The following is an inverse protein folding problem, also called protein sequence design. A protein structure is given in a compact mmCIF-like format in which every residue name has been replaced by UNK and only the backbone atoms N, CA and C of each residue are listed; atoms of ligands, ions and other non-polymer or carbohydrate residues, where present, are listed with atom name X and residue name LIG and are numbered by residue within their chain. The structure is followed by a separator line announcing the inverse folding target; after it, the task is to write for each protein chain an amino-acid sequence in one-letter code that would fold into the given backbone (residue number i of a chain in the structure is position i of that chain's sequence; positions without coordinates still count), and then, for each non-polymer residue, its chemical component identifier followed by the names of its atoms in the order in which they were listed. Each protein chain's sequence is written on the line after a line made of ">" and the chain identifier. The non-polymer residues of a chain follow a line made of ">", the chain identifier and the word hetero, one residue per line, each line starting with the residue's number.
data_IF_246675956325
#
_entry.id   IF_246675956325
#
_cell.length_a   1.000
_cell.length_b   1.000
_cell.length_c   1.000
_cell.angle_alpha   90.00
_cell.angle_beta   90.00
_cell.angle_gamma   90.00
#
_symmetry.space_group_name_H-M   'P 1'
#
loop_
_entity.id
_entity.type
_entity.pdbx_description
1 polymer ?
#
# COMPACT_ATOMS: atom_id res chain seq x y z
N UNK A 1 4.95 9.58 -14.92
CA UNK A 1 3.85 8.78 -13.63
C UNK A 1 4.33 8.10 -12.76
N UNK A 2 3.61 7.98 -11.75
CA UNK A 2 4.33 7.06 -10.33
C UNK A 2 4.37 5.83 -10.54
N UNK A 3 5.53 5.03 -10.14
CA UNK A 3 5.74 3.60 -10.11
C UNK A 3 5.94 3.38 -8.63
N UNK A 4 5.38 2.31 -8.60
CA UNK A 4 5.61 1.95 -7.11
C UNK A 4 6.23 0.30 -6.76
N UNK A 5 6.67 0.21 -5.77
CA UNK A 5 7.71 -1.25 -5.24
C UNK A 5 7.04 -1.58 -4.18
N UNK A 6 5.91 -2.77 -4.68
CA UNK A 6 5.13 -2.99 -2.75
C UNK A 6 4.12 -4.37 -3.65
N UNK A 7 3.19 -4.35 -2.84
CA UNK A 7 2.31 -5.40 -2.69
C UNK A 7 0.53 -4.46 -3.11
N UNK A 8 -0.16 -4.67 -4.49
CA UNK A 8 -1.16 -4.59 -4.07
C UNK A 8 -2.12 -4.73 -3.60
N UNK A 9 -2.47 -4.54 -2.18
CA UNK A 9 -3.91 -4.70 -1.34
C UNK A 9 -5.17 -3.98 -1.33
N UNK A 10 -6.11 -4.54 -0.78
CA UNK A 10 -7.27 -3.97 -0.49
C UNK A 10 -6.53 -3.33 0.93
N UNK A 11 -7.64 -1.71 1.28
CA UNK A 11 -7.71 -1.32 2.30
C UNK A 11 -7.73 -2.64 3.70
N UNK A 12 -8.75 -3.21 3.35
CA UNK A 12 -9.10 -3.63 4.53
C UNK A 12 -7.96 -4.86 4.76
N UNK A 13 -7.21 -5.41 4.06
CA UNK A 13 -6.51 -6.03 3.78
C UNK A 13 -4.91 -5.53 4.02
N UNK A 14 -4.61 -4.38 3.94
CA UNK A 14 -3.54 -3.51 4.59
C UNK A 14 -3.89 -3.54 6.45
N UNK A 15 -5.61 -2.95 6.82
CA UNK A 15 -5.64 -3.26 7.76
C UNK A 15 -5.38 -4.47 8.84
N UNK A 16 -5.35 -5.70 8.29
CA UNK A 16 -5.39 -6.80 8.30
C UNK A 16 -3.91 -7.67 8.91
N UNK A 17 -3.26 -6.96 7.65
CA UNK A 17 -1.33 -7.44 8.03
C UNK A 17 -0.69 -6.56 8.96
N UNK A 18 -1.47 -5.20 8.92
CA UNK A 18 -0.26 -4.01 10.06
C UNK A 18 -1.53 -4.30 11.77
N UNK A 19 -1.84 -6.06 11.78
CA UNK A 19 -3.09 -5.87 12.98
C UNK A 19 -3.80 -5.24 13.75
N UNK A 20 -4.73 -4.39 12.53
CA UNK A 20 -6.03 -3.14 13.24
C UNK A 20 -6.58 -3.61 13.01
N UNK A 21 -7.72 -3.44 13.90
CA UNK A 21 -9.32 -3.96 13.89
C UNK A 21 -10.12 -3.59 12.93
N UNK A 22 -9.93 -3.56 11.37
CA UNK A 22 -10.99 -3.02 10.62
C UNK A 22 -12.25 -2.65 10.59
N UNK A 23 -13.14 -3.27 11.51
CA UNK A 23 -14.52 -2.90 11.77
C UNK A 23 -14.74 -2.12 13.12
N UNK A 24 -13.66 -2.19 13.71
CA UNK A 24 -13.44 -1.28 15.24
C UNK A 24 -12.94 0.02 14.56
N UNK A 25 -11.96 0.68 13.98
CA UNK A 25 -11.68 1.81 13.47
C UNK A 25 -12.66 2.22 12.03
N UNK A 26 -12.88 1.57 11.70
CA UNK A 26 -14.23 1.97 10.78
C UNK A 26 -15.49 2.78 11.76
N UNK A 27 -16.10 1.82 12.58
CA UNK A 27 -16.85 2.39 13.45
C UNK A 27 -17.02 3.24 14.17
N UNK A 28 -15.28 3.42 14.85
CA UNK A 28 -14.80 4.82 15.14
C UNK A 28 -15.10 5.99 14.68
N UNK A 29 -14.82 5.72 13.53
CA UNK A 29 -14.55 7.10 12.07
C UNK A 29 -16.37 7.07 11.92
N UNK A 30 -17.27 6.44 12.01
CA UNK A 30 -18.25 6.56 11.52
C UNK A 30 -19.28 7.30 12.71
N UNK A 31 -18.99 6.87 13.74
CA UNK A 31 -19.45 7.69 15.20
C UNK A 31 -18.68 9.31 15.15
N UNK A 32 -17.48 9.18 15.33
CA UNK A 32 -17.23 10.39 15.24
C UNK A 32 -17.58 11.54 14.00
N UNK A 33 -17.38 11.03 12.68
CA UNK A 33 -17.81 12.03 11.60
C UNK A 33 -19.47 11.79 11.39
N UNK A 34 -20.62 11.24 12.37
CA UNK A 34 -21.75 10.86 12.46
C UNK A 34 -21.96 10.50 10.64
N UNK A 35 -21.49 9.68 10.33
CA UNK A 35 -21.53 9.17 9.08
C UNK A 35 -22.69 8.40 9.24
N UNK A 36 -23.94 8.62 7.99
CA UNK A 36 -24.88 7.58 7.76
C UNK A 36 -24.55 6.62 6.86
N UNK A 37 -24.85 5.59 6.97
CA UNK A 37 -24.40 3.96 6.46
C UNK A 37 -24.59 3.86 4.65
N UNK A 38 -25.96 4.99 4.80
CA UNK A 38 -26.72 4.78 2.69
C UNK A 38 -25.69 6.00 1.95
N UNK A 39 -25.06 6.54 2.48
CA UNK A 39 -24.80 7.87 1.44
C UNK A 39 -23.04 8.22 1.34
N UNK A 40 -22.55 7.99 2.61
CA UNK A 40 -21.18 8.14 2.55
C UNK A 40 -19.96 7.22 2.68
N UNK A 41 -20.20 6.14 2.11
CA UNK A 41 -19.40 5.14 2.02
C UNK A 41 -17.81 5.67 1.76
N UNK A 42 -17.88 6.28 0.67
CA UNK A 42 -16.57 7.40 -0.06
C UNK A 42 -15.98 7.79 0.96
N UNK A 43 -16.59 8.59 1.87
CA UNK A 43 -16.23 9.13 3.37
C UNK A 43 -15.58 8.73 3.74
N UNK A 44 -16.14 7.70 4.25
CA UNK A 44 -15.58 6.52 5.57
C UNK A 44 -14.15 5.77 4.67
N UNK A 45 -13.97 5.38 3.77
CA UNK A 45 -13.20 5.25 2.82
C UNK A 45 -11.94 6.15 3.36
N UNK A 46 -11.83 7.73 2.67
CA UNK A 46 -10.79 8.55 2.99
C UNK A 46 -10.42 8.49 4.36
N UNK A 47 -11.34 8.35 5.05
CA UNK A 47 -10.78 8.77 6.50
C UNK A 47 -10.00 7.18 7.10
N UNK A 48 -10.10 5.84 6.49
CA UNK A 48 -9.60 4.94 7.28
C UNK A 48 -8.25 5.06 6.23
N UNK A 49 -8.38 5.66 5.25
CA UNK A 49 -6.81 5.85 4.63
C UNK A 49 -6.07 6.64 5.29
N UNK A 50 -6.65 7.63 5.72
CA UNK A 50 -5.80 8.91 6.86
C UNK A 50 -5.23 8.13 8.24
N UNK A 51 -6.02 7.01 8.43
CA UNK A 51 -5.78 6.52 9.62
C UNK A 51 -4.59 5.94 9.64
N UNK A 52 -4.57 4.73 8.54
CA UNK A 52 -3.50 3.95 8.23
C UNK A 52 -2.12 4.59 8.07
N UNK A 53 -1.84 6.06 7.45
CA UNK A 53 -1.17 6.76 6.71
C UNK A 53 -0.77 7.30 7.81
N UNK A 54 -1.33 7.75 8.58
CA UNK A 54 -0.92 8.12 10.43
C UNK A 54 -0.56 6.93 10.92
N UNK A 55 -0.70 6.08 11.30
CA UNK A 55 -0.70 4.60 12.14
C UNK A 55 1.09 4.60 11.58
N UNK A 56 1.37 4.71 9.99
CA UNK A 56 2.81 4.50 9.41
C UNK A 56 3.68 5.62 10.09
N UNK A 57 3.19 6.63 10.08
CA UNK A 57 3.75 7.67 10.56
C UNK A 57 4.72 7.66 12.38
N UNK A 58 3.38 7.09 13.32
CA UNK A 58 3.66 6.96 14.65
C UNK A 58 4.40 6.45 14.71
N UNK A 59 4.75 5.30 13.80
CA UNK A 59 5.33 4.18 13.88
C UNK A 59 6.46 4.42 13.43
N UNK A 60 7.23 5.07 12.67
CA UNK A 60 8.47 5.73 12.34
C UNK A 60 8.82 4.57 10.56
N UNK A 61 7.50 4.10 10.53
CA UNK A 61 7.56 2.72 9.36
C UNK A 61 8.23 3.68 7.77
N UNK A 62 9.03 3.48 7.05
CA UNK A 62 9.51 3.93 5.78
C UNK A 62 8.59 3.39 4.79
N UNK A 63 8.46 2.11 4.90
CA UNK A 63 6.86 1.68 4.07
C UNK A 63 5.89 2.69 4.37
N UNK A 64 4.99 2.54 3.67
CA UNK A 64 3.89 3.57 3.28
C UNK A 64 2.66 2.71 2.30
N UNK A 65 1.72 3.72 2.79
CA UNK A 65 0.67 2.94 1.96
C UNK A 65 0.20 4.21 0.95
N UNK A 66 -0.12 3.73 0.14
CA UNK A 66 -0.44 4.68 -1.28
C UNK A 66 -1.98 4.19 -1.95
N UNK A 67 -2.61 5.24 -1.87
CA UNK A 67 -4.07 4.91 -2.17
C UNK A 67 -4.21 4.66 -4.27
N UNK A 68 -4.64 4.08 -4.50
CA UNK A 68 -4.90 4.22 -6.26
C UNK A 68 -6.23 4.43 -6.51
N UNK A 69 -6.54 5.05 -7.50
CA UNK A 69 -7.74 5.60 -7.87
C UNK A 69 -9.37 4.33 -8.06
N UNK A 70 -8.93 3.06 -8.20
CA UNK A 70 -9.75 1.86 -8.14
C UNK A 70 -9.98 1.57 -7.03
N UNK A 71 -9.29 2.63 -5.46
CA UNK A 71 -9.43 1.98 -4.28
C UNK A 71 -8.34 0.50 -3.94
N UNK A 72 -7.70 -0.07 -5.15
CA UNK A 72 -6.66 -0.16 -4.45
C UNK A 72 -5.54 0.15 -3.87
N UNK A 73 -4.74 -0.06 -2.76
CA UNK A 73 -4.06 0.23 -1.92
C UNK A 73 -2.24 -0.17 -1.95
N UNK A 74 -1.42 0.07 -2.54
CA UNK A 74 -0.14 -0.18 -2.48
C UNK A 74 0.50 -0.15 -1.15
N UNK A 75 1.03 -1.30 -0.56
CA UNK A 75 2.28 -0.95 0.90
C UNK A 75 3.38 -1.35 0.26
N UNK A 76 4.37 -0.10 0.09
CA UNK A 76 5.37 -0.61 -0.18
C UNK A 76 5.89 0.90 -0.37
N UNK A 77 6.66 1.09 -1.07
CA UNK A 77 7.61 2.50 -1.26
C UNK A 77 6.76 2.97 -2.95
N UNK A 78 6.94 4.84 -2.80
CA UNK A 78 6.68 4.95 -3.72
C UNK A 78 8.28 5.03 -4.95
N UNK A 79 8.47 4.72 -5.95
CA UNK A 79 9.85 5.10 -6.64
C UNK A 79 9.35 6.76 -7.26
N UNK A 80 9.53 7.72 -6.65
CA UNK A 80 9.45 9.05 -7.70
C UNK A 80 10.43 9.95 -8.31
N UNK A 81 11.29 9.08 -8.20
CA UNK A 81 12.58 9.27 -9.53
C UNK A 81 12.11 8.37 -10.64
N UNK A 82 11.22 8.07 -11.23
CA UNK A 82 10.93 7.76 -12.47
C UNK A 82 11.30 9.11 -13.48
N UNK A 83 11.01 10.20 -13.40
CA UNK A 83 10.61 11.65 -13.54
C UNK A 83 12.79 11.82 -14.13
N UNK A 84 13.40 11.72 -13.04
CA UNK A 84 14.92 11.73 -13.22
C UNK A 84 15.37 10.55 -13.86
N UNK A 85 14.82 9.41 -13.91
CA UNK A 85 15.05 8.13 -14.56
C UNK A 85 14.60 7.90 -16.24
N UNK A 86 13.72 8.49 -16.40
CA UNK A 86 13.18 8.50 -17.87
C UNK A 86 13.47 9.78 -18.42
N UNK A 87 13.72 11.07 -17.61
CA UNK A 87 14.29 12.39 -18.25
C UNK A 87 16.23 12.13 -18.56
N UNK A 88 16.30 11.15 -17.71
CA UNK A 88 18.22 10.93 -17.56
C UNK A 88 18.20 9.11 -17.74
N UNK A 89 18.85 8.38 -19.11
CA UNK A 89 19.50 7.45 -18.90
C UNK A 89 19.83 6.65 -17.65
N UNK A 90 19.56 6.05 -16.95
CA UNK A 90 19.58 4.29 -15.86
C UNK A 90 20.09 3.25 -16.68
N UNK A 91 21.42 3.12 -16.49
CA UNK A 91 21.68 1.78 -17.12
C UNK A 91 21.19 0.50 -16.23
N UNK A 92 20.77 -0.53 -17.01
CA UNK A 92 20.26 -1.53 -16.63
C UNK A 92 20.93 -2.35 -14.95
N UNK A 93 22.25 -1.96 -14.70
CA UNK A 93 22.57 -2.48 -13.60
C UNK A 93 22.74 -1.66 -12.58
N UNK A 94 22.19 -0.21 -12.37
CA UNK A 94 22.09 0.75 -11.80
C UNK A 94 20.37 0.60 -11.28
N UNK A 95 19.62 0.07 -12.21
CA UNK A 95 18.05 -0.41 -12.04
C UNK A 95 18.07 -1.85 -11.01
N UNK A 96 18.61 -2.57 -11.45
CA UNK A 96 18.67 -3.79 -10.73
C UNK A 96 19.00 -3.85 -9.55
N UNK A 97 20.21 -3.47 -9.05
CA UNK A 97 21.05 -2.92 -7.76
C UNK A 97 19.71 -1.88 -7.81
N UNK A 98 18.97 -1.15 -7.50
CA UNK A 98 17.49 0.11 -6.91
C UNK A 98 16.54 -1.31 -6.82
N UNK A 99 16.78 -1.82 -7.53
CA UNK A 99 15.20 -2.80 -7.25
C UNK A 99 15.55 -3.89 -6.35
N UNK A 100 17.15 -4.57 -5.48
CA UNK A 100 17.51 -5.31 -5.11
C UNK A 100 17.76 -4.57 -3.35
N UNK A 101 17.50 -2.99 -3.80
CA UNK A 101 17.83 -2.40 -2.33
C UNK A 101 16.89 -2.56 -1.63
N UNK A 102 15.96 -1.73 -2.52
CA UNK A 102 13.98 -1.77 -2.51
C UNK A 102 13.90 -3.45 -1.53
N UNK A 103 13.97 -4.15 -2.30
CA UNK A 103 13.81 -5.67 -1.94
C UNK A 103 14.56 -6.09 -0.34
N UNK A 104 15.74 -5.77 -0.19
CA UNK A 104 16.40 -6.37 0.90
C UNK A 104 15.80 -5.26 2.33
N UNK A 105 15.66 -3.72 1.72
CA UNK A 105 14.64 -2.79 2.07
C UNK A 105 13.47 -3.24 2.92
N UNK A 106 12.68 -3.92 2.05
CA UNK A 106 11.23 -4.14 2.15
C UNK A 106 11.37 -5.78 3.43
N UNK A 107 12.12 -6.45 2.92
CA UNK A 107 12.43 -7.71 3.93
C UNK A 107 12.77 -6.97 5.11
N UNK A 108 13.36 -6.43 5.62
CA UNK A 108 14.14 -5.91 6.88
C UNK A 108 13.00 -5.24 7.48
N UNK A 109 12.04 -4.01 7.06
CA UNK A 109 11.45 -3.88 7.49
C UNK A 109 10.13 -4.45 7.75
N UNK A 110 9.78 -5.22 6.80
CA UNK A 110 8.58 -5.94 6.92
C UNK A 110 8.93 -6.76 8.50
N UNK A 111 10.00 -7.53 8.77
CA UNK A 111 10.11 -8.28 9.61
C UNK A 111 10.91 -7.33 11.09
N UNK A 112 10.90 -6.40 11.27
CA UNK A 112 11.28 -5.24 12.30
C UNK A 112 10.06 -4.66 13.02
N UNK A 113 9.07 -4.82 12.05
CA UNK A 113 7.23 -4.98 12.33
C UNK A 113 6.36 -6.44 12.61
N UNK A 114 7.03 -7.26 12.34
CA UNK A 114 6.13 -8.48 12.23
C UNK A 114 5.05 -8.46 11.84
N UNK A 115 5.17 -7.83 10.48
CA UNK A 115 3.71 -7.62 9.37
C UNK A 115 4.15 -9.36 8.76
N UNK A 116 2.78 -9.86 9.16
CA UNK A 116 2.59 -10.87 8.26
C UNK A 116 2.14 -11.27 7.01
N UNK A 117 2.93 -11.62 5.94
CA UNK A 117 2.96 -11.35 4.84
C UNK A 117 2.59 -13.44 4.69
N UNK A 118 2.40 -14.05 5.51
CA UNK A 118 2.05 -15.73 5.05
C UNK A 118 1.57 -15.57 3.82
N UNK A 119 0.24 -15.47 4.46
CA UNK A 119 -1.09 -15.09 3.21
C UNK A 119 -1.52 -13.59 2.98
N UNK A 120 -1.31 -13.53 1.44
CA UNK A 120 -2.10 -12.04 1.04
C UNK A 120 -2.48 -11.73 0.27
N UNK A 121 -4.24 -11.56 0.22
CA UNK A 121 -5.19 -11.13 -0.34
C UNK A 121 -4.24 -9.75 -1.69
N UNK A 122 -4.11 -9.98 -2.86
CA UNK A 122 -3.83 -9.11 -3.58
C UNK A 122 -4.28 -8.71 -4.35
N UNK A 123 -5.03 -7.38 -5.06
CA UNK A 123 -6.12 -6.70 -5.27
C UNK A 123 -5.32 -6.60 -6.64
N UNK A 124 -6.20 -7.12 -7.73
CA UNK A 124 -5.81 -6.76 -9.21
C UNK A 124 -6.45 -5.37 -10.06
N UNK A 125 -5.68 -4.91 -10.44
CA UNK A 125 -6.21 -3.64 -11.51
C UNK A 125 -7.62 -3.57 -12.36
N UNK A 126 -7.66 -5.51 -12.27
CA UNK A 126 -9.09 -5.50 -13.31
C UNK A 126 -9.01 -7.02 -13.11
N UNK A 127 -10.31 -7.49 -12.56
CA UNK A 127 -10.19 -9.07 -12.24
C UNK A 127 -10.60 -9.20 -10.71
N UNK A 128 -10.89 -10.49 -10.03
CA UNK A 128 -11.21 -10.38 -8.85
C UNK A 128 -10.07 -10.34 -7.82
N UNK A 129 -9.81 -10.14 -6.70
CA UNK A 129 -8.43 -10.50 -5.80
C UNK A 129 -7.98 -11.75 -6.12
N UNK A 130 -6.94 -11.97 -5.66
CA UNK A 130 -6.22 -13.57 -5.55
C UNK A 130 -5.73 -13.44 -4.10
N UNK A 131 -5.63 -14.64 -3.82
CA UNK A 131 -4.94 -15.23 -2.23
C UNK A 131 -3.89 -15.79 -2.96
N UNK A 132 -2.72 -15.05 -2.23
CA UNK A 132 -1.28 -15.46 -2.89
C UNK A 132 -0.67 -15.76 -1.40
N UNK A 133 0.26 -17.32 -1.40
CA UNK A 133 1.30 -17.55 -0.16
C UNK A 133 3.03 -16.55 -0.71
N UNK A 134 3.17 -16.30 0.84
CA UNK A 134 4.43 -15.76 0.86
C UNK A 134 5.03 -14.87 -0.42
N UNK A 135 3.98 -13.93 -1.04
CA UNK A 135 4.04 -13.07 -1.95
C UNK A 135 5.45 -12.01 -1.83
N UNK A 136 5.76 -12.10 -3.02
CA UNK A 136 7.38 -11.13 -3.14
C UNK A 136 6.29 -9.92 -3.59
N UNK A 137 7.40 -8.61 -2.96
CA UNK A 137 7.07 -7.10 -3.54
C UNK A 137 7.14 -7.02 -5.29
N UNK A 138 6.11 -5.93 -5.89
CA UNK A 138 5.73 -5.92 -7.36
C UNK A 138 6.45 -4.62 -7.86
N UNK A 139 6.57 -4.44 -9.01
CA UNK A 139 6.43 -3.15 -9.67
C UNK A 139 5.27 -2.73 -10.48
N UNK A 140 4.84 -1.44 -9.84
CA UNK A 140 3.17 -1.18 -10.35
C UNK A 140 3.64 -0.16 -10.92
N UNK A 141 3.02 0.08 -11.73
CA UNK A 141 2.63 1.14 -12.85
C UNK A 141 1.49 2.12 -12.18
N UNK A 142 1.26 3.42 -12.13
CA UNK A 142 -0.11 3.59 -12.27
C UNK A 142 -0.25 4.47 -13.14
N UNK A 143 -1.44 4.26 -14.16
CA UNK A 143 -2.17 5.38 -15.61
C UNK A 143 -3.07 5.81 -14.38
N UNK A 144 -3.04 7.41 -13.82
CA UNK A 144 -4.15 8.19 -13.92
C UNK A 144 -4.71 8.25 -14.90
N UNK A 145 -5.97 7.87 -15.30
CA UNK A 145 -6.73 8.41 -16.73
C UNK A 145 -7.74 9.25 -16.58
#
# INVERSE_FOLDING_TARGET
>A
MPVYFGLPVTKKEAFRLFNINYEKVKYEIEEKHKLSHDIYSYCTECYLFDYLVRHFQEKGLQIKIFNTDKGQCIVGYEIREPSDVWDKFINVDQFIIMLSNLKTKFALETKDYEINFREVELERMEGDPEIVISPIPYIIEYMNN
#
